data_IF_008910618704
#
_entry.id   IF_008910618704
#
_cell.length_a   1.000
_cell.length_b   1.000
_cell.length_c   1.000
_cell.angle_alpha   90.00
_cell.angle_beta   90.00
_cell.angle_gamma   90.00
#
_symmetry.space_group_name_H-M   'P 1'
#
loop_
_entity.id
_entity.type
_entity.pdbx_description
1 polymer ?
#
# COMPACT_ATOMS: atom_id res chain seq x y z
N UNK A 1 -9.64 -9.75 -11.78
CA UNK A 1 -9.58 -8.61 -11.30
C UNK A 1 -10.94 -8.12 -11.25
N UNK A 2 -11.83 -9.07 -10.52
CA UNK A 2 -12.79 -9.18 -10.05
C UNK A 2 -13.02 -8.14 -9.08
N UNK A 3 -11.77 -8.62 -7.90
CA UNK A 3 -12.00 -7.68 -6.76
C UNK A 3 -11.61 -5.70 -6.99
N UNK A 4 -11.27 -5.61 -7.87
CA UNK A 4 -11.19 -4.51 -7.96
C UNK A 4 -12.22 -3.54 -7.99
N UNK A 5 -13.36 -4.55 -9.25
CA UNK A 5 -14.59 -3.93 -9.52
C UNK A 5 -15.40 -3.68 -8.20
N UNK A 6 -15.11 -4.77 -7.64
CA UNK A 6 -16.11 -5.43 -6.84
C UNK A 6 -15.96 -4.52 -5.33
N UNK A 7 -14.27 -4.30 -5.34
CA UNK A 7 -14.40 -3.45 -3.51
C UNK A 7 -14.27 -1.70 -4.16
N UNK A 8 -14.21 -1.40 -5.15
CA UNK A 8 -13.84 0.06 -5.23
C UNK A 8 -14.90 0.90 -5.25
N UNK A 9 -15.82 1.75 -4.25
CA UNK A 9 -16.71 2.43 -4.49
C UNK A 9 -17.03 3.44 -5.05
N UNK A 10 -17.75 3.68 -5.90
CA UNK A 10 -17.98 4.87 -6.95
C UNK A 10 -17.73 5.93 -6.36
N UNK A 11 -16.80 6.86 -7.14
CA UNK A 11 -16.09 8.33 -6.86
C UNK A 11 -14.71 7.91 -5.59
N UNK A 12 -14.44 6.78 -4.95
CA UNK A 12 -13.79 6.53 -3.89
C UNK A 12 -12.65 6.11 -4.53
N UNK A 13 -12.28 5.36 -5.87
CA UNK A 13 -11.52 4.50 -6.79
C UNK A 13 -10.16 5.29 -6.72
N UNK A 14 -10.01 6.31 -6.66
CA UNK A 14 -8.60 6.72 -6.87
C UNK A 14 -7.84 6.71 -5.40
N UNK A 15 -8.73 6.81 -4.26
CA UNK A 15 -8.38 7.08 -2.75
C UNK A 15 -8.27 5.67 -2.20
N UNK A 16 -9.01 4.82 -2.81
CA UNK A 16 -8.90 3.15 -2.31
C UNK A 16 -7.29 2.97 -3.04
N UNK A 17 -7.43 2.85 -4.34
CA UNK A 17 -5.88 2.72 -5.15
C UNK A 17 -5.01 3.50 -4.73
N UNK A 18 -4.70 4.86 -4.07
CA UNK A 18 -3.74 5.50 -3.78
C UNK A 18 -3.04 5.06 -2.06
N UNK A 19 -4.38 4.46 -1.66
CA UNK A 19 -3.73 3.97 0.16
C UNK A 19 -3.29 2.12 -0.63
N UNK A 20 -3.90 1.58 -1.10
CA UNK A 20 -3.34 0.13 -1.79
C UNK A 20 -2.16 0.30 -2.09
N UNK A 21 -1.79 1.25 -3.21
CA UNK A 21 -0.47 1.47 -3.83
C UNK A 21 0.56 2.14 -2.41
N UNK A 22 0.22 2.94 -1.26
CA UNK A 22 0.48 3.21 -0.20
C UNK A 22 1.31 1.77 0.36
N UNK A 23 0.43 1.11 0.43
CA UNK A 23 0.97 -0.34 1.19
C UNK A 23 1.44 -1.38 0.66
N UNK A 24 1.63 -1.03 -1.02
CA UNK A 24 2.58 -1.82 -1.59
C UNK A 24 4.17 -1.15 -2.15
N UNK A 25 3.96 0.03 -1.98
CA UNK A 25 4.96 0.87 -2.00
C UNK A 25 5.84 0.20 -0.55
N UNK A 26 5.60 0.53 0.19
CA UNK A 26 5.73 0.39 1.86
C UNK A 26 6.56 -0.95 2.01
N UNK A 27 5.85 -2.13 1.18
CA UNK A 27 6.06 -2.82 1.74
C UNK A 27 7.42 -3.19 0.57
N UNK A 28 7.06 -2.45 -0.93
CA UNK A 28 8.47 -3.31 -1.33
C UNK A 28 9.57 -2.68 -1.20
N UNK A 29 9.33 -1.26 -0.44
CA UNK A 29 10.58 -0.27 0.29
C UNK A 29 11.20 -1.32 1.31
N UNK A 30 10.31 -1.96 2.21
CA UNK A 30 11.29 -2.56 3.16
C UNK A 30 12.00 -3.91 2.20
N UNK A 31 11.53 -4.47 1.14
CA UNK A 31 12.12 -6.04 1.19
C UNK A 31 13.48 -5.47 -0.12
N UNK A 32 13.36 -4.22 -0.60
CA UNK A 32 14.32 -3.87 -1.60
C UNK A 32 15.61 -2.80 -0.96
N UNK A 33 15.32 -2.05 0.30
CA UNK A 33 16.33 -1.35 1.19
C UNK A 33 16.99 -1.91 2.60
N UNK A 34 15.77 -2.70 3.04
CA UNK A 34 16.23 -3.40 4.31
C UNK A 34 16.68 -4.87 4.37
N UNK A 35 15.36 -5.59 3.49
CA UNK A 35 15.56 -6.98 3.46
C UNK A 35 16.93 -7.28 2.13
N UNK A 36 17.28 -6.50 1.55
CA UNK A 36 17.73 -6.86 -0.06
C UNK A 36 17.24 -7.85 -0.71
N UNK A 37 15.90 -8.28 -1.22
CA UNK A 37 15.18 -8.81 -1.61
C UNK A 37 14.32 -8.77 -2.84
N UNK A 38 14.44 -9.00 -3.94
CA UNK A 38 13.49 -9.06 -4.84
C UNK A 38 11.94 -9.56 -4.75
N UNK A 39 10.59 -9.25 -5.10
CA UNK A 39 9.53 -10.38 -5.48
C UNK A 39 9.29 -10.81 -5.74
N UNK A 40 9.62 -10.45 -7.50
CA UNK A 40 9.66 -11.15 -8.81
C UNK A 40 8.43 -11.84 -9.06
N UNK A 41 7.18 -11.51 -8.72
CA UNK A 41 5.91 -12.02 -8.52
C UNK A 41 4.74 -10.93 -8.14
N UNK A 42 4.71 -9.80 -8.36
CA UNK A 42 3.51 -8.88 -8.84
C UNK A 42 2.51 -9.11 -9.38
N UNK A 43 1.30 -9.42 -9.46
CA UNK A 43 0.45 -9.38 -10.14
C UNK A 43 -1.12 -9.50 -9.46
N UNK A 44 -1.81 -9.28 -10.33
CA UNK A 44 -3.32 -9.50 -9.81
C UNK A 44 -3.79 -10.84 -9.17
N UNK A 45 -2.83 -11.70 -8.51
CA UNK A 45 -3.16 -13.00 -8.00
C UNK A 45 -2.82 -13.14 -6.99
N UNK A 46 -1.03 -12.23 -6.94
CA UNK A 46 -0.03 -11.92 -5.44
C UNK A 46 -0.74 -10.53 -4.74
N UNK A 47 -1.28 -10.04 -5.30
CA UNK A 47 -1.95 -8.79 -4.26
C UNK A 47 -3.18 -8.79 -3.60
N UNK A 48 -3.60 -9.03 -2.28
CA UNK A 48 -4.64 -9.62 -1.67
C UNK A 48 -5.47 -8.08 -0.95
N UNK A 49 -6.55 -8.22 -1.16
CA UNK A 49 -7.06 -6.49 -0.62
C UNK A 49 -7.92 -7.54 1.32
N UNK A 50 -7.40 -6.51 1.91
CA UNK A 50 -7.99 -7.16 3.15
C UNK A 50 -9.69 -6.48 3.32
N UNK A 51 -10.16 -6.80 3.91
CA UNK A 51 -11.58 -6.04 4.37
C UNK A 51 -11.31 -4.60 4.85
N UNK A 52 -10.39 -4.11 5.52
CA UNK A 52 -10.13 -2.39 5.75
C UNK A 52 -9.41 -1.73 4.35
N UNK A 53 -9.70 -2.60 3.15
CA UNK A 53 -8.81 -1.87 1.77
C UNK A 53 -7.31 -2.17 1.99
N UNK A 54 -6.66 -2.63 2.79
CA UNK A 54 -4.91 -2.63 2.79
C UNK A 54 -4.84 -3.25 1.81
N UNK A 55 -4.02 -3.27 0.65
CA UNK A 55 -3.14 -4.30 -0.11
C UNK A 55 -1.90 -4.77 0.27
N UNK A 56 -1.72 -6.01 0.10
CA UNK A 56 -0.90 -6.80 0.89
C UNK A 56 -0.19 -7.66 -0.33
N UNK A 57 1.37 -7.57 -0.28
CA UNK A 57 1.75 -8.97 -0.93
C UNK A 57 2.09 -10.14 -0.61
N UNK A 58 1.24 -10.94 -1.39
CA UNK A 58 1.72 -12.60 -0.93
C UNK A 58 2.34 -12.82 -2.47
N UNK A 59 2.99 -14.91 -2.51
CA UNK A 59 3.02 -14.87 -3.77
C UNK A 59 4.54 -14.91 -3.58
N UNK A 60 5.12 -15.04 -2.46
CA UNK A 60 6.80 -15.01 -1.55
C UNK A 60 7.28 -16.03 -2.04
N UNK A 61 7.13 -16.98 -3.37
CA UNK A 61 7.41 -18.49 -3.64
C UNK A 61 8.72 -17.77 -4.38
N UNK A 62 8.68 -16.68 -5.13
CA UNK A 62 9.50 -16.24 -6.21
C UNK A 62 10.51 -15.09 -5.66
N UNK A 63 10.94 -15.07 -4.29
CA UNK A 63 11.85 -13.87 -3.67
C UNK A 63 13.16 -14.30 -3.53
N UNK A 64 14.00 -13.49 -4.17
CA UNK A 64 15.24 -13.39 -4.54
C UNK A 64 16.34 -12.62 -3.62
N UNK A 65 17.49 -13.24 -3.21
CA UNK A 65 18.14 -11.76 -2.66
C UNK A 65 19.01 -11.51 -3.45
N UNK A 66 19.38 -10.05 -3.35
CA UNK A 66 20.31 -9.26 -3.98
C UNK A 66 21.68 -10.09 -3.76
N UNK A 67 22.68 -10.31 -5.22
CA UNK A 67 23.86 -10.87 -4.83
C UNK A 67 24.17 -12.51 -4.69
N UNK A 68 22.64 -13.41 -4.81
CA UNK A 68 22.26 -14.96 -4.36
C UNK A 68 22.87 -15.34 -5.87
N UNK A 69 23.32 -16.43 -5.41
CA UNK A 69 23.54 -17.56 -7.09
C UNK A 69 21.66 -17.89 -7.33
N UNK A 70 21.29 -17.05 -7.55
CA UNK A 70 19.89 -17.75 -7.77
C UNK A 70 19.54 -18.30 -8.92
N UNK A 71 20.48 -19.74 -9.29
CA UNK A 71 19.57 -20.16 -10.08
C UNK A 71 17.95 -20.31 -10.29
N UNK A 72 17.38 -19.81 -9.21
CA UNK A 72 15.84 -20.26 -8.75
C UNK A 72 14.81 -19.21 -9.67
N UNK A 73 15.73 -17.91 -10.10
CA UNK A 73 14.79 -16.62 -10.92
C UNK A 73 14.91 -17.87 -12.33
N UNK A 74 16.02 -18.38 -12.72
CA UNK A 74 15.91 -18.83 -14.08
C UNK A 74 14.88 -20.18 -14.46
N UNK A 75 14.53 -20.81 -13.39
CA UNK A 75 13.45 -22.43 -13.34
C UNK A 75 12.74 -21.46 -12.59
N UNK A 76 12.48 -20.50 -11.87
CA UNK A 76 10.61 -19.66 -11.90
C UNK A 76 10.25 -19.14 -13.03
N UNK A 77 11.20 -18.46 -13.77
CA UNK A 77 11.06 -17.54 -14.91
C UNK A 77 9.38 -17.69 -15.70
N UNK A 78 8.87 -18.87 -15.25
CA UNK A 78 7.83 -18.94 -16.09
C UNK A 78 6.41 -19.16 -15.40
N UNK A 79 6.82 -18.76 -14.25
CA UNK A 79 5.63 -19.16 -12.78
C UNK A 79 5.16 -17.27 -12.72
N UNK A 80 5.51 -16.14 -12.94
CA UNK A 80 4.93 -15.22 -13.00
C UNK A 80 4.31 -14.68 -14.33
N UNK A 81 2.97 -14.38 -14.47
CA UNK A 81 2.47 -14.16 -15.71
C UNK A 81 3.31 -13.32 -16.50
N UNK A 82 3.02 -13.72 -17.97
CA UNK A 82 3.77 -13.03 -18.89
C UNK A 82 3.50 -11.63 -19.09
N UNK A 83 2.54 -10.95 -18.61
CA UNK A 83 1.72 -9.49 -18.82
C UNK A 83 2.73 -8.87 -17.77
N UNK A 84 3.23 -9.77 -16.53
CA UNK A 84 3.66 -8.59 -15.27
C UNK A 84 5.16 -8.78 -15.90
N UNK A 85 5.49 -9.79 -16.57
CA UNK A 85 7.00 -9.76 -16.28
C UNK A 85 7.83 -8.31 -17.76
N UNK A 86 8.56 -7.43 -17.01
CA UNK A 86 9.67 -7.15 -17.84
C UNK A 86 10.26 -7.37 -19.33
N UNK A 87 10.59 -6.52 -19.71
CA UNK A 87 11.13 -6.90 -20.70
C UNK A 87 12.41 -7.72 -20.43
N UNK A 88 13.14 -7.46 -19.89
CA UNK A 88 14.30 -7.71 -19.43
C UNK A 88 14.29 -9.42 -18.69
N UNK A 89 13.46 -9.69 -18.58
CA UNK A 89 12.65 -11.07 -18.27
C UNK A 89 12.16 -11.53 -18.87
N UNK A 90 11.51 -11.28 -19.94
CA UNK A 90 11.00 -11.88 -21.20
C UNK A 90 12.12 -12.65 -22.71
N UNK A 91 12.96 -11.55 -22.29
CA UNK A 91 14.03 -11.98 -23.25
C UNK A 91 15.14 -12.99 -22.76
N UNK A 92 15.54 -13.48 -23.90
CA UNK A 92 16.59 -15.15 -23.52
C UNK A 92 17.56 -14.88 -23.15
N UNK A 93 18.13 -13.18 -23.11
CA UNK A 93 19.14 -12.78 -22.94
C UNK A 93 18.92 -11.86 -21.22
N UNK A 94 17.65 -12.24 -20.59
CA UNK A 94 17.61 -11.40 -18.99
C UNK A 94 18.66 -11.86 -18.12
N UNK A 95 19.38 -12.95 -17.83
CA UNK A 95 20.31 -13.33 -16.69
C UNK A 95 21.76 -12.18 -17.04
N UNK A 96 21.80 -11.38 -18.45
CA UNK A 96 23.08 -10.43 -18.42
C UNK A 96 22.20 -9.35 -17.50
N UNK A 97 21.12 -9.24 -17.55
CA UNK A 97 20.42 -7.61 -16.48
C UNK A 97 20.71 -8.75 -15.32
N UNK A 98 20.80 -9.48 -14.34
CA UNK A 98 20.86 -9.86 -13.25
C UNK A 98 21.93 -9.37 -12.46
N UNK A 99 21.50 -8.78 -11.24
CA UNK A 99 22.68 -8.20 -10.72
C UNK A 99 23.69 -9.74 -10.05
N UNK A 100 23.34 -10.58 -10.09
CA UNK A 100 24.04 -12.04 -9.41
C UNK A 100 25.02 -12.48 -10.18
N UNK A 101 25.24 -12.15 -11.40
CA UNK A 101 26.22 -12.56 -13.23
C UNK A 101 27.25 -11.97 -12.95
N UNK A 102 28.63 -12.10 -11.88
CA UNK A 102 30.12 -11.81 -11.85
C UNK A 102 30.53 -12.08 -13.33
N UNK A 103 30.23 -11.18 -14.28
CA UNK A 103 30.84 -11.35 -15.69
C UNK A 103 30.49 -10.40 -16.87
N UNK A 104 30.43 -8.90 -15.84
CA UNK A 104 30.94 -7.70 -17.00
C UNK A 104 28.98 -7.35 -17.13
N UNK A 105 28.13 -7.91 -16.64
CA UNK A 105 26.94 -7.54 -16.93
C UNK A 105 26.01 -6.23 -16.86
N UNK A 106 25.31 -5.37 -17.46
CA UNK A 106 24.89 -4.47 -16.59
C UNK A 106 24.06 -4.68 -15.31
N UNK A 107 24.92 -3.51 -14.42
CA UNK A 107 24.26 -4.26 -13.05
C UNK A 107 22.41 -3.33 -12.62
N UNK A 108 21.89 -4.52 -12.85
CA UNK A 108 20.07 -3.69 -12.90
C UNK A 108 19.67 -3.71 -11.17
N UNK A 109 19.48 -2.51 -11.12
CA UNK A 109 18.72 -2.27 -9.37
C UNK A 109 17.65 -3.11 -8.87
N UNK A 110 17.60 -3.39 -8.04
CA UNK A 110 17.02 -4.48 -7.20
C UNK A 110 15.39 -4.23 -7.52
N UNK A 111 15.06 -2.66 -7.59
CA UNK A 111 13.88 -2.69 -7.48
C UNK A 111 12.83 -2.60 -9.22
N UNK A 112 14.09 -2.43 -10.34
CA UNK A 112 13.68 -2.87 -11.29
C UNK A 112 12.34 -3.98 -12.00
N UNK A 113 12.46 -4.54 -11.86
CA UNK A 113 11.37 -5.65 -12.37
C UNK A 113 10.23 -5.31 -11.44
N UNK A 114 10.10 -5.44 -9.88
CA UNK A 114 8.94 -5.43 -9.56
C UNK A 114 7.86 -4.02 -9.94
N UNK A 115 9.17 -3.04 -9.51
CA UNK A 115 8.36 -1.52 -9.81
C UNK A 115 7.98 -2.07 -11.66
N UNK A 116 8.57 -2.61 -12.18
CA UNK A 116 7.41 -2.68 -13.89
C UNK A 116 5.95 -3.45 -13.93
N UNK A 117 6.20 -4.41 -13.21
CA UNK A 117 5.24 -5.27 -12.26
C UNK A 117 4.03 -4.66 -11.91
N UNK A 118 4.56 -3.52 -11.07
CA UNK A 118 3.97 -2.49 -10.13
C UNK A 118 2.70 -2.02 -11.62
N UNK A 119 3.85 -1.49 -12.05
CA UNK A 119 2.86 -0.50 -13.55
C UNK A 119 2.09 -1.30 -13.87
N UNK A 120 1.90 -2.61 -14.66
CA UNK A 120 1.21 -3.27 -15.67
C UNK A 120 0.11 -3.71 -14.53
N UNK A 121 0.53 -3.85 -13.30
CA UNK A 121 -0.81 -3.96 -12.04
C UNK A 121 -1.54 -2.64 -12.28
N UNK A 122 -0.91 -1.32 -12.15
CA UNK A 122 -2.03 0.04 -12.31
C UNK A 122 -2.41 -0.37 -13.77
N UNK A 123 -2.11 -0.60 -14.58
CA UNK A 123 -2.84 -0.85 -15.80
C UNK A 123 -4.04 -1.12 -15.76
N UNK A 124 -3.89 -2.95 -15.32
CA UNK A 124 -5.16 -3.25 -14.96
C UNK A 124 -6.25 -3.16 -14.34
N UNK A 125 -6.10 -2.25 -13.00
CA UNK A 125 -6.30 -1.45 -12.54
C UNK A 125 -7.70 -0.18 -12.89
N UNK A 126 -6.90 0.01 -14.05
CA UNK A 126 -7.21 1.29 -15.27
C UNK A 126 -7.10 0.85 -15.91
N UNK A 127 -8.07 0.04 -16.96
CA UNK A 127 -8.35 -0.09 -18.74
C UNK A 127 -8.56 0.88 -18.94
N UNK A 128 -9.12 1.84 -18.67
CA UNK A 128 -9.85 2.75 -18.99
C UNK A 128 -8.49 4.15 -19.58
N UNK A 129 -7.36 3.79 -18.73
CA UNK A 129 -6.33 4.88 -18.50
C UNK A 129 -5.94 5.11 -17.23
N UNK A 130 -5.07 5.19 -17.02
CA UNK A 130 -4.71 5.75 -15.46
C UNK A 130 -5.36 7.47 -15.16
N UNK A 131 -5.54 7.89 -14.12
CA UNK A 131 -6.30 8.96 -13.61
C UNK A 131 -4.98 9.85 -14.01
N UNK A 132 -5.39 11.50 -14.40
CA UNK A 132 -4.29 12.44 -14.36
C UNK A 132 -3.55 12.44 -13.19
N UNK A 133 -1.98 12.59 -12.99
CA UNK A 133 -0.77 12.64 -12.12
C UNK A 133 -0.69 11.70 -11.52
N UNK A 134 -1.15 10.00 -11.90
CA UNK A 134 -0.71 8.90 -12.05
C UNK A 134 -0.16 8.12 -13.20
N UNK A 135 -0.53 8.97 -13.86
CA UNK A 135 -0.32 8.35 -15.67
C UNK A 135 1.16 8.67 -15.96
N UNK A 136 1.72 9.93 -15.51
CA UNK A 136 3.57 9.94 -15.97
C UNK A 136 4.16 9.27 -14.87
N UNK A 137 3.51 8.37 -13.63
CA UNK A 137 4.46 8.05 -12.52
C UNK A 137 4.67 6.51 -12.95
N UNK A 138 3.06 5.83 -13.81
CA UNK A 138 2.81 4.50 -14.44
C UNK A 138 3.76 4.30 -15.87
N UNK A 139 4.20 5.18 -16.27
CA UNK A 139 4.64 5.90 -17.80
C UNK A 139 6.30 5.77 -17.31
N UNK A 140 6.98 6.26 -16.04
CA UNK A 140 8.06 5.51 -15.48
C UNK A 140 8.34 4.93 -15.27
N UNK A 141 7.47 3.77 -14.02
CA UNK A 141 7.81 2.52 -13.88
C UNK A 141 7.64 1.43 -15.08
N UNK A 142 7.26 2.04 -16.28
CA UNK A 142 7.08 0.90 -17.74
C UNK A 142 8.03 1.25 -18.71
N UNK A 143 9.10 2.14 -17.94
CA UNK A 143 10.19 2.46 -18.99
C UNK A 143 10.87 1.42 -19.54
N UNK A 144 11.33 1.22 -20.81
CA UNK A 144 12.42 0.25 -21.65
C UNK A 144 13.72 0.09 -20.98
N UNK A 145 13.84 0.96 -20.35
CA UNK A 145 15.66 0.99 -19.56
C UNK A 145 15.13 1.05 -18.31
N UNK A 146 15.89 -0.26 -17.83
CA UNK A 146 15.20 -0.52 -16.22
C UNK A 146 16.02 0.84 -14.70
N UNK A 147 17.16 1.10 -15.46
CA UNK A 147 17.72 2.03 -14.57
C UNK A 147 16.98 3.00 -14.34
N UNK A 148 16.37 3.57 -15.31
CA UNK A 148 15.22 4.91 -15.32
C UNK A 148 14.13 4.91 -14.61
N UNK A 149 13.88 3.62 -14.32
CA UNK A 149 12.68 3.25 -13.35
C UNK A 149 13.05 3.84 -11.64
N UNK A 150 11.52 4.68 -11.28
CA UNK A 150 11.83 5.00 -9.99
C UNK A 150 12.40 3.68 -8.24
N UNK A 151 12.20 3.58 -7.86
CA UNK A 151 12.61 3.02 -6.35
C UNK A 151 11.10 3.04 -5.51
N UNK A 152 10.63 2.12 -5.15
CA UNK A 152 9.58 2.06 -4.30
C UNK A 152 8.84 3.58 -3.37
N UNK A 153 10.50 3.94 -2.48
CA UNK A 153 10.92 4.59 -1.73
C UNK A 153 10.27 6.51 -3.00
N UNK A 154 11.08 6.44 -3.90
CA UNK A 154 10.60 7.57 -4.57
C UNK A 154 8.93 7.74 -4.94
N UNK A 155 8.13 6.59 -4.95
CA UNK A 155 6.69 6.42 -5.18
C UNK A 155 6.07 6.86 -4.47
N UNK A 156 6.25 6.69 -2.74
CA UNK A 156 6.18 6.64 -1.52
C UNK A 156 5.59 8.63 -1.39
N UNK A 157 6.71 8.96 -2.53
CA UNK A 157 7.04 10.62 -2.74
C UNK A 157 6.18 11.05 -3.24
N UNK A 158 5.12 10.78 -4.47
CA UNK A 158 4.37 11.09 -5.66
C UNK A 158 3.34 11.85 -4.95
N UNK A 159 2.53 12.59 -5.84
CA UNK A 159 1.61 13.82 -5.54
C UNK A 159 0.32 12.55 -5.04
N UNK A 160 0.15 11.55 -5.61
CA UNK A 160 -0.81 10.83 -6.01
C UNK A 160 -1.07 9.84 -4.65
N UNK A 161 0.16 9.54 -4.11
CA UNK A 161 0.24 8.70 -2.38
C UNK A 161 0.11 10.03 -1.70
N UNK A 162 0.36 11.39 -1.48
CA UNK A 162 0.20 12.36 -0.65
C UNK A 162 -1.20 12.52 -0.64
N UNK A 163 -2.56 11.87 -0.84
CA UNK A 163 -3.56 12.33 -0.65
C UNK A 163 -4.00 12.44 0.56
N UNK A 164 -4.82 13.25 1.11
CA UNK A 164 -5.04 13.49 2.68
C UNK A 164 -5.47 12.07 3.27
N UNK A 165 -6.63 11.40 2.52
CA UNK A 165 -6.83 9.73 3.09
C UNK A 165 -5.82 8.97 3.16
N UNK A 166 -4.83 9.19 2.19
CA UNK A 166 -3.21 8.54 2.49
C UNK A 166 -2.99 8.78 3.89
N UNK A 167 -2.77 9.89 4.04
CA UNK A 167 -2.12 10.88 5.58
C UNK A 167 -3.08 10.21 6.55
N UNK A 168 -4.40 9.79 6.48
CA UNK A 168 -5.25 9.80 7.38
C UNK A 168 -4.89 8.62 8.13
N UNK A 169 -5.24 7.29 7.39
CA UNK A 169 -5.14 6.27 7.35
C UNK A 169 -4.09 5.89 8.05
N UNK A 170 -2.36 6.18 7.14
CA UNK A 170 -1.30 6.00 8.13
C UNK A 170 -1.39 6.89 9.18
N UNK A 171 -1.72 7.76 9.39
CA UNK A 171 -1.52 7.98 10.90
C UNK A 171 -2.31 7.27 11.98
N UNK A 172 -3.89 6.85 11.31
CA UNK A 172 -4.25 5.67 11.97
C UNK A 172 -3.62 4.57 12.25
N UNK A 173 -2.58 4.01 11.74
CA UNK A 173 -2.21 3.03 11.86
C UNK A 173 -1.21 3.27 13.08
N UNK A 174 -0.43 4.32 13.30
CA UNK A 174 0.20 4.96 14.74
C UNK A 174 -0.62 5.36 15.40
N UNK A 175 -2.11 5.63 15.29
CA UNK A 175 -3.12 6.06 16.43
C UNK A 175 -2.55 5.46 17.83
N UNK A 176 -2.15 4.31 18.38
CA UNK A 176 -2.61 4.08 19.57
C UNK A 176 -1.25 4.77 20.45
N UNK A 177 0.22 4.83 19.66
CA UNK A 177 1.40 5.65 20.31
C UNK A 177 1.13 6.78 19.64
N UNK A 178 -0.11 7.84 19.85
CA UNK A 178 0.31 9.00 19.67
C UNK A 178 0.06 9.39 20.62
N UNK A 179 0.98 10.60 21.06
CA UNK A 179 -0.25 11.84 22.50
C UNK A 179 -1.57 11.67 22.19
N UNK A 180 -1.98 11.93 23.28
CA UNK A 180 -3.39 12.43 23.58
C UNK A 180 -3.83 14.04 23.09
N UNK A 181 -2.93 15.02 22.14
CA UNK A 181 -3.13 16.22 21.32
C UNK A 181 -2.69 16.07 20.28
N UNK A 182 -2.08 14.93 19.87
CA UNK A 182 -1.78 14.37 18.64
C UNK A 182 -3.58 13.49 17.62
N UNK A 183 -3.78 12.49 18.78
CA UNK A 183 -5.02 11.84 18.81
C UNK A 183 -6.27 13.38 18.72
N UNK A 184 -6.22 14.07 19.29
CA UNK A 184 -7.08 14.89 19.03
C UNK A 184 -7.15 15.96 18.10
N UNK A 185 -6.05 16.37 17.48
CA UNK A 185 -5.56 16.81 16.34
C UNK A 185 -5.86 15.99 15.08
N UNK A 186 -5.65 14.96 15.11
CA UNK A 186 -5.70 14.08 13.81
C UNK A 186 -7.45 13.63 13.75
N UNK A 187 -7.97 13.20 15.02
CA UNK A 187 -9.45 13.41 15.21
C UNK A 187 -10.43 14.55 14.58
N UNK A 188 -9.78 15.82 14.75
CA UNK A 188 -10.52 16.70 14.64
C UNK A 188 -10.59 16.94 12.78
N UNK A 189 -9.34 17.26 12.36
CA UNK A 189 -9.33 16.79 11.19
C UNK A 189 -10.31 16.04 10.15
N UNK A 190 -10.18 14.61 10.81
CA UNK A 190 -10.43 13.38 9.94
C UNK A 190 -11.77 13.54 9.68
N UNK A 191 -11.76 13.09 8.24
CA UNK A 191 -12.94 13.69 7.86
C UNK A 191 -14.03 12.02 7.01
N UNK A 192 -14.86 11.74 7.84
CA UNK A 192 -15.83 10.24 7.46
C UNK A 192 -16.14 10.35 5.92
N UNK A 193 -16.60 11.70 5.60
CA UNK A 193 -16.75 11.25 4.30
C UNK A 193 -15.63 10.91 3.22
N UNK A 194 -14.79 11.10 3.37
CA UNK A 194 -13.72 11.42 2.79
C UNK A 194 -13.11 9.61 2.12
N UNK A 195 -13.67 8.82 3.51
CA UNK A 195 -13.07 7.32 3.77
C UNK A 195 -14.20 6.58 2.64
N UNK A 196 -13.88 5.58 2.27
CA UNK A 196 -14.52 4.64 1.87
C UNK A 196 -14.61 3.58 3.09
N UNK A 197 -16.28 3.05 2.91
CA UNK A 197 -16.82 1.96 3.66
C UNK A 197 -16.12 0.79 4.63
N UNK A 198 -15.41 0.52 3.74
CA UNK A 198 -14.35 -0.43 3.94
C UNK A 198 -13.72 -0.14 4.93
N UNK A 199 -12.89 0.92 4.86
CA UNK A 199 -12.15 1.20 5.88
C UNK A 199 -12.61 1.98 7.11
N UNK A 200 -14.18 2.80 7.01
CA UNK A 200 -14.64 3.12 8.03
C UNK A 200 -14.66 1.77 9.24
N UNK A 201 -15.59 1.12 8.38
CA UNK A 201 -15.99 -0.19 9.48
C UNK A 201 -14.94 -1.44 9.75
N UNK A 202 -14.26 -1.23 9.20
CA UNK A 202 -12.94 -2.70 9.39
C UNK A 202 -11.52 -1.80 10.35
N UNK A 203 -11.56 -0.63 9.63
CA UNK A 203 -10.24 0.01 10.69
C UNK A 203 -10.41 0.72 11.54
N UNK A 204 -11.38 2.30 11.00
CA UNK A 204 -11.86 3.53 11.77
C UNK A 204 -12.64 2.35 13.06
N UNK A 205 -13.59 2.34 13.02
CA UNK A 205 -14.34 2.08 13.93
C UNK A 205 -14.28 0.58 15.07
N UNK A 206 -13.54 -0.04 14.53
CA UNK A 206 -12.32 -0.83 15.83
C UNK A 206 -11.20 -0.39 16.53
N UNK A 207 -10.53 0.74 15.49
CA UNK A 207 -9.90 1.74 16.41
C UNK A 207 -10.29 2.29 17.12
N UNK A 208 -11.41 3.19 17.16
CA UNK A 208 -12.08 4.07 18.25
C UNK A 208 -12.52 3.29 19.19
N UNK A 209 -13.51 2.40 18.76
CA UNK A 209 -13.59 1.58 19.99
C UNK A 209 -12.67 0.69 21.05
N UNK A 210 -11.77 0.19 20.39
CA UNK A 210 -10.87 0.02 21.04
C UNK A 210 -10.08 1.19 22.13
N UNK A 211 -9.95 2.49 21.77
CA UNK A 211 -9.23 3.49 22.49
C UNK A 211 -10.32 3.99 23.84
N UNK A 212 -11.77 3.72 23.02
CA UNK A 212 -13.09 4.22 23.88
C UNK A 212 -12.82 2.89 25.19
N UNK A 213 -12.67 1.69 25.06
CA UNK A 213 -12.22 0.90 26.11
C UNK A 213 -11.11 0.95 26.94
N UNK A 214 -9.99 1.29 26.08
CA UNK A 214 -8.88 1.58 27.22
C UNK A 214 -9.17 2.70 27.91
N UNK A 215 -9.43 4.05 27.72
CA UNK A 215 -9.93 4.77 27.93
C UNK A 215 -10.91 4.75 29.72
N UNK A 216 -11.55 3.98 29.23
CA UNK A 216 -12.21 3.39 30.43
C UNK A 216 -12.08 2.43 31.63
N UNK A 217 -10.96 1.50 31.00
CA UNK A 217 -10.31 0.78 32.01
C UNK A 217 -9.24 1.14 32.80
N UNK A 218 -8.77 2.30 32.34
CA UNK A 218 -7.39 3.17 32.97
C UNK A 218 -7.49 3.25 34.51
N UNK A 219 -6.79 3.15 35.58
CA UNK A 219 -6.75 3.72 36.32
C UNK A 219 -7.47 4.92 37.15
N UNK A 220 -7.83 4.94 38.23
CA UNK A 220 -8.29 6.88 38.63
C UNK A 220 -7.06 7.45 39.02
N UNK A 221 -6.53 7.64 37.89
CA UNK A 221 -5.63 9.44 38.94
C UNK A 221 -6.07 10.32 37.96
N UNK A 222 -6.75 11.56 38.76
CA UNK A 222 -6.86 13.01 38.12
C UNK A 222 -6.50 12.91 36.78
N UNK A 223 -5.23 12.89 36.44
CA UNK A 223 -4.53 13.31 35.07
C UNK A 223 -5.10 11.50 33.77
N UNK A 224 -4.77 10.41 34.25
CA UNK A 224 -5.32 9.67 33.15
C UNK A 224 -7.18 9.88 33.13
N UNK A 225 -7.70 10.17 33.95
CA UNK A 225 -9.43 10.81 34.04
C UNK A 225 -9.74 11.68 33.32
N UNK A 226 -8.49 13.03 33.16
CA UNK A 226 -8.73 13.87 32.53
C UNK A 226 -8.31 13.34 30.80
N UNK A 227 -7.39 12.62 30.56
CA UNK A 227 -6.86 12.55 29.08
C UNK A 227 -8.15 11.41 28.92
N UNK A 228 -8.65 10.38 29.62
CA UNK A 228 -9.65 9.21 29.23
C UNK A 228 -11.16 10.26 28.89
N UNK A 229 -11.55 11.42 29.59
CA UNK A 229 -13.03 11.92 29.42
C UNK A 229 -12.23 12.90 27.43
N UNK A 230 -11.09 13.04 27.36
CA UNK A 230 -10.54 14.02 25.95
C UNK A 230 -11.08 12.73 25.43
N UNK A 231 -10.17 12.05 25.24
CA UNK A 231 -10.41 10.62 24.25
C UNK A 231 -12.20 9.93 24.24
N UNK A 232 -12.94 10.20 24.96
CA UNK A 232 -14.18 9.49 24.44
C UNK A 232 -14.98 11.07 23.96
N UNK A 233 -14.38 12.10 24.25
CA UNK A 233 -15.26 13.54 23.87
C UNK A 233 -14.84 13.21 22.25
N UNK A 234 -13.64 12.94 21.94
CA UNK A 234 -12.96 13.02 20.27
C UNK A 234 -13.48 11.85 19.58
N UNK A 235 -13.84 11.31 20.24
CA UNK A 235 -13.86 9.33 19.37
C UNK A 235 -14.95 9.41 19.12
N UNK A 236 -16.18 9.64 19.86
CA UNK A 236 -17.60 9.23 20.49
C UNK A 236 -18.12 9.72 19.24
N UNK A 237 -18.21 10.90 18.92
CA UNK A 237 -18.88 12.12 17.58
C UNK A 237 -18.42 11.63 16.32
N UNK A 238 -17.24 11.06 16.40
CA UNK A 238 -16.57 10.07 14.81
C UNK A 238 -17.06 9.00 14.67
N UNK A 239 -17.57 7.78 15.58
CA UNK A 239 -18.01 6.99 16.04
C UNK A 239 -19.49 7.07 15.11
N UNK A 240 -20.05 8.36 15.49
CA UNK A 240 -21.49 8.46 15.32
C UNK A 240 -21.38 8.35 14.13
N UNK A 241 -20.51 9.61 13.14
CA UNK A 241 -20.35 10.30 11.77
C UNK A 241 -20.59 8.58 11.01
N UNK A 242 -19.16 7.93 11.70
CA UNK A 242 -19.17 6.54 10.64
C UNK A 242 -20.28 5.28 10.50
N UNK A 243 -21.16 5.58 11.83
CA UNK A 243 -22.57 4.59 11.96
C UNK A 243 -23.34 5.37 11.48
N UNK A 244 -23.58 6.64 11.15
CA UNK A 244 -24.59 7.41 10.29
C UNK A 244 -24.52 6.90 8.85
N UNK A 245 -22.97 7.24 8.37
CA UNK A 245 -22.98 6.88 6.72
C UNK A 245 -22.93 5.07 6.24
N UNK A 246 -22.69 3.97 7.47
CA UNK A 246 -22.97 3.13 7.00
C UNK A 246 -24.38 2.90 6.94
N UNK A 247 -25.37 3.21 7.84
CA UNK A 247 -27.00 2.77 8.30
C UNK A 247 -27.86 3.98 6.75
N UNK A 248 -27.05 4.86 6.07
CA UNK A 248 -27.69 5.57 4.97
C UNK A 248 -27.96 4.72 3.90
N UNK A 249 -27.44 3.04 3.80
CA UNK A 249 -27.33 2.51 2.50
C UNK A 249 -28.25 1.07 2.49
N UNK A 250 -29.82 1.15 3.06
CA UNK A 250 -30.53 -0.11 2.75
C UNK A 250 -31.31 0.39 1.75
#
# INVERSE_FOLDING_TARGET
>A
MRWVREWCEPGKKDDQVAWGMHCLCSALKFLHEDCKFYHNNISTDTVFVTSGGDWKLGGMDLLSPLGGKDYSIAERRGLQPRQFQSAERNNDDWWRYSPTLDGGGVHMPIHCMDVYALGRLLERVYPEGTPSGLDRYVGKMLLPEPTKRPTASQYLRCAFLRKQTVKDLTALELFSVKSPEEKAELLQRFTVESHSKQALIHKVVPLLLRELTTASNTAPGALAQGAARATVNLCFPKLLEASAAWSGCR
#
